data_IF_034645531933
#
_entry.id   IF_034645531933
#
_cell.length_a   1.000
_cell.length_b   1.000
_cell.length_c   1.000
_cell.angle_alpha   90.00
_cell.angle_beta   90.00
_cell.angle_gamma   90.00
#
_symmetry.space_group_name_H-M   'P 1'
#
loop_
_entity.id
_entity.type
_entity.pdbx_description
1 polymer ?
#
# COMPACT_ATOMS: atom_id res chain seq x y z
N UNK A 1 -4.57 -17.97 -7.24
CA UNK A 1 -4.13 -16.50 -7.15
C UNK A 1 -4.63 -16.28 -5.11
N UNK A 2 -3.32 -16.15 -4.70
CA UNK A 2 -3.71 -15.35 -3.47
C UNK A 2 -3.53 -14.11 -3.29
N UNK A 3 -4.33 -13.33 -3.22
CA UNK A 3 -4.41 -11.57 -2.99
C UNK A 3 -3.71 -11.79 -1.56
N UNK A 4 -3.15 -10.79 -0.79
CA UNK A 4 -3.08 -10.55 0.87
C UNK A 4 -2.50 -9.27 0.83
N UNK A 5 -2.44 -8.97 2.22
CA UNK A 5 -1.96 -7.36 2.31
C UNK A 5 -0.81 -7.63 3.99
N UNK A 6 -0.55 -7.06 4.72
CA UNK A 6 0.40 -7.36 5.38
C UNK A 6 1.71 -6.79 5.54
N UNK A 7 2.68 -7.39 4.48
CA UNK A 7 3.71 -6.97 3.86
C UNK A 7 4.32 -5.60 3.28
N UNK A 8 4.31 -4.39 3.60
CA UNK A 8 4.94 -3.15 2.92
C UNK A 8 6.01 -3.72 1.64
N UNK A 9 5.16 -3.20 0.57
CA UNK A 9 6.29 -2.99 -0.59
C UNK A 9 5.88 -1.63 -1.55
N UNK A 10 6.97 -1.28 -2.06
CA UNK A 10 7.63 0.42 -2.19
C UNK A 10 6.34 0.27 -3.53
N UNK A 11 6.18 -0.07 -4.29
CA UNK A 11 5.54 -0.01 -5.59
C UNK A 11 3.95 -0.41 -5.38
N UNK A 12 3.39 -0.44 -4.20
CA UNK A 12 2.09 -0.10 -3.78
C UNK A 12 1.44 -2.15 -3.75
N UNK A 13 2.15 -2.60 -4.89
CA UNK A 13 1.49 -3.79 -5.09
C UNK A 13 2.76 -5.01 -5.75
N UNK A 14 2.88 -6.02 -5.39
CA UNK A 14 3.99 -7.19 -5.89
C UNK A 14 3.78 -8.63 -6.04
N UNK A 15 3.62 -9.06 -7.37
CA UNK A 15 3.52 -10.39 -7.21
C UNK A 15 5.17 -10.82 -6.97
N UNK A 16 4.58 -12.16 -6.25
CA UNK A 16 5.53 -12.86 -5.62
C UNK A 16 5.60 -14.39 -6.57
N UNK A 17 6.60 -15.50 -6.24
CA UNK A 17 6.30 -17.34 -6.30
C UNK A 17 5.26 -17.21 -7.69
N UNK A 18 6.21 -16.58 -8.59
CA UNK A 18 5.53 -17.07 -10.14
C UNK A 18 4.47 -16.31 -10.25
N UNK A 19 3.97 -15.42 -9.83
CA UNK A 19 2.48 -14.58 -10.07
C UNK A 19 1.20 -15.40 -9.20
N UNK A 20 1.88 -16.53 -8.59
CA UNK A 20 1.27 -17.49 -7.97
C UNK A 20 0.42 -16.32 -6.35
N UNK A 21 1.24 -15.47 -5.67
CA UNK A 21 1.09 -14.67 -4.87
C UNK A 21 1.15 -13.01 -4.82
N UNK A 22 -0.01 -12.43 -4.78
CA UNK A 22 -0.32 -10.84 -5.07
C UNK A 22 -0.12 -10.29 -3.39
N UNK A 23 0.54 -9.29 -3.56
CA UNK A 23 1.09 -8.40 -2.12
C UNK A 23 0.30 -7.22 -2.56
N UNK A 24 -0.98 -6.56 -2.10
CA UNK A 24 -1.68 -5.08 -2.06
C UNK A 24 -1.13 -4.29 -0.64
N UNK A 25 -0.84 -3.10 -0.73
CA UNK A 25 -0.56 -2.66 0.00
C UNK A 25 -1.28 -0.73 -0.41
N UNK A 26 -1.98 -0.51 0.55
CA UNK A 26 -2.88 0.54 0.55
C UNK A 26 -2.93 2.28 1.05
N UNK A 27 -1.75 2.33 1.90
CA UNK A 27 -1.08 3.03 2.63
C UNK A 27 -0.33 3.91 2.28
N UNK A 28 -0.04 4.84 1.20
CA UNK A 28 0.94 5.80 0.73
C UNK A 28 1.60 6.28 2.00
N UNK A 29 2.98 6.68 1.84
CA UNK A 29 3.95 6.92 2.67
C UNK A 29 4.07 6.35 4.15
N UNK A 30 3.75 5.26 4.11
CA UNK A 30 3.51 4.41 5.46
C UNK A 30 4.43 5.17 6.81
N UNK A 31 3.73 5.52 7.83
CA UNK A 31 4.19 5.98 8.92
C UNK A 31 4.89 6.90 8.79
N UNK A 32 4.62 8.13 7.98
CA UNK A 32 5.27 9.20 7.26
C UNK A 32 6.46 9.24 6.86
N UNK A 33 6.98 7.80 6.43
CA UNK A 33 8.29 7.60 6.90
C UNK A 33 9.20 6.73 5.66
N UNK A 34 7.65 5.95 5.45
CA UNK A 34 8.70 4.66 4.02
C UNK A 34 8.64 5.11 2.86
N UNK A 35 7.96 6.16 2.36
CA UNK A 35 7.62 6.74 0.96
C UNK A 35 7.30 5.87 -0.06
N UNK A 36 6.66 4.58 0.64
CA UNK A 36 5.97 3.96 -0.63
C UNK A 36 4.91 4.25 -1.29
N UNK A 37 4.49 4.12 -2.07
CA UNK A 37 3.25 4.31 -3.06
C UNK A 37 2.17 3.25 -2.16
N UNK A 38 1.06 3.46 -2.61
CA UNK A 38 0.11 2.47 -2.87
C UNK A 38 -0.88 2.14 -3.84
N UNK A 39 -1.89 1.21 -3.62
CA UNK A 39 -2.46 0.17 -4.50
C UNK A 39 -4.04 -0.13 -4.52
N UNK A 40 -4.56 -0.27 -4.79
CA UNK A 40 -6.18 -0.53 -5.16
C UNK A 40 -5.73 -1.75 -6.19
N UNK A 41 -6.13 -3.14 -5.85
CA UNK A 41 -6.63 -4.25 -7.02
C UNK A 41 -7.66 -4.11 -6.97
N UNK A 42 -8.52 -3.87 -8.52
CA UNK A 42 -9.47 -3.53 -9.08
C UNK A 42 -9.65 -5.29 -9.54
N UNK A 43 -11.45 -5.84 -9.63
CA UNK A 43 -11.51 -6.81 -10.18
C UNK A 43 -13.11 -6.60 -10.93
N UNK A 44 -12.85 -6.79 -11.53
CA UNK A 44 -14.83 -6.53 -12.97
C UNK A 44 -14.93 -7.85 -12.79
N UNK A 45 -16.39 -7.64 -13.65
CA UNK A 45 -17.08 -9.19 -13.49
C UNK A 45 -16.85 -10.36 -14.02
N UNK A 46 -15.62 -10.11 -14.92
CA UNK A 46 -14.97 -11.05 -15.33
C UNK A 46 -13.81 -11.63 -14.57
N UNK A 47 -13.18 -11.22 -13.26
CA UNK A 47 -12.44 -11.19 -12.73
C UNK A 47 -10.98 -10.37 -12.85
N UNK A 48 -11.25 -9.99 -14.68
CA UNK A 48 -9.91 -9.00 -14.69
C UNK A 48 -9.36 -8.11 -13.56
N UNK A 49 -8.24 -7.86 -14.03
CA UNK A 49 -7.30 -7.25 -12.81
C UNK A 49 -6.87 -6.01 -13.27
N UNK A 50 -7.46 -5.14 -12.85
CA UNK A 50 -6.49 -3.67 -12.84
C UNK A 50 -5.43 -2.98 -11.58
N UNK A 51 -4.89 -2.50 -11.90
CA UNK A 51 -4.19 -1.68 -10.50
C UNK A 51 -4.50 -0.32 -10.74
N UNK A 52 -4.68 0.48 -9.64
CA UNK A 52 -4.90 1.95 -9.31
C UNK A 52 -3.76 2.11 -8.49
N UNK A 53 -2.57 3.02 -8.90
CA UNK A 53 -1.91 3.38 -7.93
C UNK A 53 -2.16 4.66 -7.77
N UNK A 54 -1.97 5.19 -6.59
CA UNK A 54 -2.04 6.45 -5.74
C UNK A 54 -0.84 6.49 -4.94
N UNK A 55 -0.72 8.27 -4.54
CA UNK A 55 0.28 8.99 -3.27
C UNK A 55 -0.14 9.30 -2.64
N UNK A 56 0.59 9.23 -1.37
CA UNK A 56 0.23 10.29 -0.48
C UNK A 56 -0.85 11.72 -0.75
N UNK A 57 -2.16 12.11 0.04
CA UNK A 57 -2.87 13.53 -0.41
C UNK A 57 -1.97 14.15 0.25
N UNK A 58 -1.96 15.35 -0.28
CA UNK A 58 -1.10 16.74 -0.26
C UNK A 58 -1.20 16.90 1.17
N UNK A 59 -0.33 17.52 1.95
CA UNK A 59 0.26 17.87 3.58
C UNK A 59 -0.91 18.91 3.87
N UNK A 60 -1.67 19.42 2.94
CA UNK A 60 -2.47 20.77 3.07
C UNK A 60 -3.87 20.00 3.83
N UNK A 61 -4.54 18.93 3.57
CA UNK A 61 -5.19 18.33 3.50
C UNK A 61 -5.13 17.88 5.06
N UNK A 62 -3.66 17.34 5.45
CA UNK A 62 -3.45 16.51 6.69
C UNK A 62 -4.29 17.38 7.63
N UNK A 63 -5.25 16.87 8.42
CA UNK A 63 -5.62 17.55 10.10
C UNK A 63 -3.84 16.78 11.10
N UNK A 64 -3.15 17.78 11.68
CA UNK A 64 -1.99 17.75 12.12
C UNK A 64 -1.82 16.84 13.19
N UNK A 65 -1.77 15.47 13.15
CA UNK A 65 -1.77 14.48 13.96
C UNK A 65 -0.54 14.65 15.42
N UNK A 66 -1.43 14.64 16.26
CA UNK A 66 -0.75 14.82 17.83
C UNK A 66 0.34 13.97 17.66
N UNK A 67 1.52 14.20 17.56
CA UNK A 67 2.69 13.75 17.74
C UNK A 67 3.15 12.54 19.02
N UNK A 68 2.16 11.35 18.35
CA UNK A 68 2.27 9.88 18.87
C UNK A 68 3.76 9.37 18.87
N UNK A 69 4.43 8.97 20.10
CA UNK A 69 5.61 8.63 19.59
C UNK A 69 5.85 7.24 18.46
N UNK A 70 6.89 7.46 17.20
CA UNK A 70 6.79 6.18 16.91
C UNK A 70 6.93 5.13 17.28
N UNK A 71 6.52 4.12 16.95
CA UNK A 71 6.55 3.16 17.15
C UNK A 71 7.33 1.98 16.53
N UNK A 72 8.51 1.35 17.13
CA UNK A 72 9.96 0.48 16.51
C UNK A 72 9.87 -0.28 15.53
N UNK A 73 8.16 -1.03 15.07
CA UNK A 73 7.32 -2.07 14.99
C UNK A 73 8.56 -2.65 13.32
N UNK A 74 9.28 -1.91 12.72
CA UNK A 74 9.85 -1.59 11.74
C UNK A 74 11.61 -1.67 11.27
N UNK A 75 11.83 -2.06 12.47
CA UNK A 75 13.78 -2.65 12.02
C UNK A 75 13.69 -4.07 12.21
#
# INVERSE_FOLDING_TARGET
MICRAHQLVMEGYKWHFNETVLTVWSAPNYCYRCGNVAAILELDEHLQKDFIIFEAAPQETRGIPSKKPVADYFL
#
